data_IF_458132572500
#
_entry.id   IF_458132572500
#
_cell.length_a   1.000
_cell.length_b   1.000
_cell.length_c   1.000
_cell.angle_alpha   90.00
_cell.angle_beta   90.00
_cell.angle_gamma   90.00
#
_symmetry.space_group_name_H-M   'P 1'
#
loop_
_entity.id
_entity.type
_entity.pdbx_description
1 polymer ?
#
# COMPACT_ATOMS: atom_id res chain seq x y z
N UNK A 1 -0.50 16.99 62.25
CA UNK A 1 0.31 17.71 61.05
C UNK A 1 -0.04 17.47 59.53
N UNK A 2 -1.32 17.68 59.52
CA UNK A 2 -1.55 16.99 57.65
C UNK A 2 -1.22 18.54 56.62
N UNK A 3 -0.59 17.52 55.42
CA UNK A 3 0.10 18.69 54.32
C UNK A 3 -0.76 18.36 53.57
N UNK A 4 -1.85 19.51 53.22
CA UNK A 4 -2.93 19.44 52.31
C UNK A 4 -2.32 19.98 51.05
N UNK A 5 -1.75 19.60 49.87
CA UNK A 5 -1.48 20.25 48.43
C UNK A 5 -2.19 20.21 48.18
N UNK A 6 -2.43 21.79 47.64
CA UNK A 6 -3.13 22.25 46.44
C UNK A 6 -2.91 22.15 45.00
N UNK A 7 -3.80 21.53 44.61
CA UNK A 7 -3.22 21.19 42.52
C UNK A 7 -3.60 22.36 42.49
N UNK A 8 -3.53 23.21 41.93
CA UNK A 8 -3.60 24.64 40.60
C UNK A 8 -2.97 23.64 39.52
N UNK A 9 -4.20 23.20 38.75
CA UNK A 9 -4.24 22.87 37.28
C UNK A 9 -4.50 23.88 36.20
N UNK A 10 -3.64 23.97 35.23
CA UNK A 10 -2.64 25.09 34.46
C UNK A 10 -3.53 24.68 33.09
N UNK A 11 -5.15 25.51 32.71
CA UNK A 11 -5.10 25.14 31.61
C UNK A 11 -4.14 25.90 30.67
N UNK A 12 -3.76 24.27 29.85
CA UNK A 12 -3.01 24.97 28.36
C UNK A 12 -4.05 25.52 27.06
N UNK A 13 -4.37 26.98 27.30
CA UNK A 13 -4.92 27.66 26.52
C UNK A 13 -4.03 27.50 24.87
N UNK A 14 -4.87 26.22 23.72
CA UNK A 14 -4.29 26.14 22.91
C UNK A 14 -4.04 27.47 21.81
N UNK A 15 -3.74 28.52 21.71
CA UNK A 15 -3.59 29.53 21.01
C UNK A 15 -3.36 28.93 19.59
N UNK A 16 -4.78 29.03 19.02
CA UNK A 16 -4.96 28.90 17.52
C UNK A 16 -3.58 29.88 17.08
N UNK A 17 -2.96 29.25 15.49
CA UNK A 17 -1.78 30.34 14.94
C UNK A 17 -2.77 30.95 14.02
N UNK A 18 -3.41 32.13 14.47
CA UNK A 18 -3.66 32.69 12.87
C UNK A 18 -3.23 32.65 11.99
N UNK A 19 -3.66 32.14 11.21
CA UNK A 19 -2.82 32.48 9.43
C UNK A 19 -2.82 33.51 9.03
N UNK A 20 -1.75 34.16 9.37
CA UNK A 20 -0.97 35.73 8.95
C UNK A 20 -0.95 35.56 7.67
N UNK A 21 -1.83 35.86 7.51
CA UNK A 21 -2.22 35.96 5.79
C UNK A 21 -1.33 37.52 5.36
N UNK A 22 -0.18 36.94 5.16
CA UNK A 22 1.03 38.11 4.80
C UNK A 22 0.96 39.07 4.05
N UNK A 23 -0.19 38.71 2.73
CA UNK A 23 -0.71 39.33 1.81
C UNK A 23 0.47 39.53 0.59
N UNK A 24 1.52 38.23 0.95
CA UNK A 24 2.45 38.14 -0.16
C UNK A 24 1.97 37.69 -1.89
N UNK A 25 1.99 37.97 -3.37
CA UNK A 25 1.70 37.71 -3.94
C UNK A 25 2.78 36.90 -4.52
N UNK A 26 2.21 35.44 -4.75
CA UNK A 26 3.54 34.74 -5.14
C UNK A 26 2.99 34.34 -6.83
N UNK A 27 3.85 35.60 -7.21
CA UNK A 27 4.31 34.97 -9.31
C UNK A 27 4.59 33.54 -9.08
N UNK A 28 3.39 32.82 -10.43
CA UNK A 28 4.08 31.43 -10.66
C UNK A 28 5.83 31.66 -11.30
N UNK A 29 6.36 31.01 -10.37
CA UNK A 29 7.32 30.57 -11.36
C UNK A 29 7.57 29.60 -12.28
N UNK A 30 6.47 28.93 -12.82
CA UNK A 30 6.52 28.30 -13.88
C UNK A 30 4.96 28.35 -14.04
N UNK A 31 4.77 28.08 -15.65
CA UNK A 31 3.20 27.86 -16.08
C UNK A 31 3.76 25.98 -16.60
N UNK A 32 2.72 25.18 -15.89
CA UNK A 32 2.53 23.84 -16.38
C UNK A 32 1.39 24.05 -17.31
N UNK A 33 1.39 22.90 -18.31
CA UNK A 33 0.95 22.33 -19.30
C UNK A 33 0.04 21.35 -18.55
N UNK A 34 -0.93 21.39 -18.96
CA UNK A 34 -1.70 19.97 -18.49
C UNK A 34 -1.74 18.72 -19.17
N UNK A 35 -0.98 18.10 -19.21
CA UNK A 35 -0.77 16.92 -19.61
C UNK A 35 -2.00 15.88 -19.56
N UNK A 36 -2.47 14.66 -20.22
CA UNK A 36 -2.95 13.67 -20.13
C UNK A 36 -1.97 12.36 -19.59
N UNK A 37 -3.08 11.99 -18.45
CA UNK A 37 -1.84 11.08 -17.83
C UNK A 37 -2.49 9.33 -18.22
N UNK A 38 -2.03 8.72 -18.33
CA UNK A 38 -2.41 7.40 -18.17
C UNK A 38 -2.06 6.09 -16.62
N UNK A 39 -2.98 5.69 -16.72
CA UNK A 39 -2.62 4.64 -15.26
C UNK A 39 -1.56 3.18 -15.48
N UNK A 40 -1.62 2.86 -17.20
CA UNK A 40 -0.98 2.06 -17.69
C UNK A 40 -1.96 0.69 -17.26
N UNK A 41 -3.07 0.80 -16.83
CA UNK A 41 -3.75 -0.68 -16.04
C UNK A 41 -5.02 -0.41 -17.44
N UNK A 42 -4.79 0.49 -18.47
CA UNK A 42 -6.30 0.73 -19.29
C UNK A 42 -6.75 -0.63 -19.59
N UNK A 43 -5.41 -1.82 -20.14
CA UNK A 43 -5.74 -3.41 -20.69
C UNK A 43 -6.26 -4.15 -20.02
N UNK A 44 -6.38 -4.24 -18.50
CA UNK A 44 -6.51 -4.99 -17.75
C UNK A 44 -7.83 -4.90 -17.16
N UNK A 45 -8.50 -5.75 -16.40
CA UNK A 45 -9.58 -6.11 -15.78
C UNK A 45 -9.41 -6.15 -14.36
N UNK A 46 -10.06 -5.64 -13.34
CA UNK A 46 -9.58 -6.14 -12.15
C UNK A 46 -10.41 -7.23 -11.87
N UNK A 47 -9.76 -8.48 -11.03
CA UNK A 47 -10.36 -9.11 -10.63
C UNK A 47 -10.82 -9.08 -9.15
N UNK A 48 -9.77 -8.36 -8.57
CA UNK A 48 -9.86 -8.43 -6.80
C UNK A 48 -9.18 -7.08 -6.84
N UNK A 49 -10.02 -6.12 -5.95
CA UNK A 49 -9.75 -4.53 -5.48
C UNK A 49 -10.10 -4.78 -3.65
N UNK A 50 -8.66 -4.49 -3.36
CA UNK A 50 -9.07 -4.07 -1.38
C UNK A 50 -8.25 -3.75 -0.80
N UNK A 51 -8.91 -2.73 0.54
CA UNK A 51 -8.07 -1.49 1.19
C UNK A 51 -6.79 -3.00 2.09
N UNK A 52 -5.82 -2.16 1.90
CA UNK A 52 -4.67 -3.22 2.59
C UNK A 52 -3.41 -2.20 3.23
N UNK A 53 -2.82 -2.88 4.18
CA UNK A 53 -1.11 -2.04 4.79
C UNK A 53 -0.33 -2.88 3.82
N UNK A 54 0.82 -2.63 3.45
CA UNK A 54 1.80 -3.52 2.58
C UNK A 54 3.10 -3.05 3.23
N UNK A 55 3.64 -3.96 3.76
CA UNK A 55 5.03 -3.94 4.62
C UNK A 55 6.16 -4.75 3.44
N UNK A 56 7.16 -4.36 3.79
CA UNK A 56 8.31 -5.01 2.84
C UNK A 56 9.18 -5.68 4.02
N UNK A 57 10.16 -6.49 3.96
CA UNK A 57 11.20 -7.00 4.87
C UNK A 57 12.36 -6.40 4.73
N UNK A 58 13.17 -5.66 5.64
CA UNK A 58 14.41 -5.05 5.42
C UNK A 58 15.63 -6.55 5.28
N UNK A 59 16.24 -6.51 4.98
CA UNK A 59 17.37 -7.70 5.16
C UNK A 59 18.17 -7.42 6.28
N UNK A 60 19.08 -6.20 5.85
CA UNK A 60 19.73 -5.61 6.96
C UNK A 60 19.59 -5.21 8.22
N UNK A 61 18.07 -4.72 8.32
CA UNK A 61 17.71 -4.92 9.52
C UNK A 61 17.05 -5.59 10.23
N UNK A 62 16.93 -6.78 9.09
CA UNK A 62 15.85 -7.84 9.86
C UNK A 62 14.56 -7.09 10.82
N UNK A 63 13.80 -6.73 9.95
CA UNK A 63 12.88 -5.89 10.24
C UNK A 63 11.86 -5.51 9.57
N UNK A 64 10.37 -5.87 9.46
CA UNK A 64 9.10 -4.71 8.72
C UNK A 64 9.48 -3.75 8.40
N UNK A 65 9.39 -3.03 7.05
CA UNK A 65 9.20 -1.96 7.26
C UNK A 65 7.58 -1.59 6.61
N UNK A 66 6.87 -0.36 6.53
CA UNK A 66 5.70 0.08 6.07
C UNK A 66 6.29 0.59 4.81
N UNK A 67 5.77 -0.12 3.69
CA UNK A 67 5.94 0.34 1.90
C UNK A 67 4.68 0.97 1.40
N UNK A 68 3.27 0.29 2.20
CA UNK A 68 2.20 1.85 1.33
C UNK A 68 0.86 1.22 2.19
N UNK A 69 0.14 2.22 2.23
CA UNK A 69 -1.13 2.04 2.56
C UNK A 69 -2.41 2.31 1.40
N UNK A 70 -2.87 1.87 1.16
CA UNK A 70 -3.89 1.73 0.20
C UNK A 70 -4.63 0.86 -0.81
N UNK A 71 -4.99 0.76 -1.79
CA UNK A 71 -5.63 -0.59 -2.69
C UNK A 71 -4.71 -1.32 -3.28
N UNK A 72 -5.20 -2.36 -3.05
CA UNK A 72 -4.14 -3.86 -3.80
C UNK A 72 -5.30 -4.42 -4.63
N UNK A 73 -4.80 -4.61 -5.81
CA UNK A 73 -5.09 -5.30 -6.99
C UNK A 73 -4.86 -6.21 -7.79
N UNK A 74 -5.95 -7.41 -8.31
CA UNK A 74 -5.16 -8.12 -8.86
C UNK A 74 -5.81 -7.95 -10.39
N UNK A 75 -4.81 -7.43 -11.28
CA UNK A 75 -5.47 -7.23 -12.46
C UNK A 75 -5.04 -8.17 -13.44
N UNK A 76 -6.03 -8.29 -14.75
CA UNK A 76 -5.59 -9.63 -15.70
C UNK A 76 -5.84 -8.41 -16.86
N UNK A 77 -4.66 -9.21 -17.91
CA UNK A 77 -4.48 -8.58 -19.08
C UNK A 77 -5.36 -8.87 -20.09
N UNK A 78 -6.10 -8.51 -20.73
CA UNK A 78 -7.41 -8.77 -21.66
C UNK A 78 -6.91 -9.55 -22.79
N UNK A 79 -5.82 -9.35 -23.36
CA UNK A 79 -5.75 -10.21 -24.35
C UNK A 79 -4.80 -11.10 -23.98
N UNK A 80 -3.57 -11.03 -23.36
CA UNK A 80 -2.17 -11.97 -22.81
C UNK A 80 -2.92 -12.77 -21.66
N UNK A 81 -4.01 -12.75 -20.58
CA UNK A 81 -4.65 -13.23 -19.80
C UNK A 81 -3.52 -13.30 -18.31
N UNK A 82 -2.51 -12.75 -18.37
CA UNK A 82 -1.58 -12.69 -17.57
C UNK A 82 -2.17 -11.53 -17.00
N UNK A 83 -1.67 -12.30 -15.29
CA UNK A 83 -1.81 -11.54 -14.04
C UNK A 83 -1.23 -10.92 -13.47
N UNK A 84 -1.29 -9.37 -12.67
CA UNK A 84 -0.41 -8.97 -11.96
C UNK A 84 -0.60 -8.42 -10.67
N UNK A 85 -0.13 -8.60 -9.81
CA UNK A 85 -0.33 -7.67 -8.32
C UNK A 85 -0.37 -6.05 -8.46
N UNK A 86 -0.96 -5.29 -8.30
CA UNK A 86 -0.48 -4.01 -8.31
C UNK A 86 -0.95 -2.94 -7.21
N UNK A 87 -0.67 -2.43 -6.24
CA UNK A 87 -0.98 -1.22 -4.82
C UNK A 87 -0.38 -0.34 -4.98
N UNK A 88 -1.30 0.89 -5.04
CA UNK A 88 -1.42 1.93 -5.09
C UNK A 88 -1.87 2.96 -3.58
N UNK A 89 -0.26 3.89 -3.26
CA UNK A 89 -0.91 4.33 -2.06
C UNK A 89 -1.72 5.34 -2.19
N UNK A 90 -2.61 5.17 -1.23
CA UNK A 90 -4.38 6.17 -1.13
C UNK A 90 -3.86 7.76 -1.59
N UNK A 91 -3.30 8.16 -1.13
CA UNK A 91 -2.90 9.92 -1.13
C UNK A 91 -2.01 9.77 -2.21
N UNK A 92 -1.11 9.12 -2.68
CA UNK A 92 0.13 10.23 -3.76
C UNK A 92 -0.14 9.59 -4.73
N UNK A 93 -1.23 8.05 -4.81
CA UNK A 93 -1.39 7.19 -5.49
C UNK A 93 0.44 6.43 -6.59
N UNK A 94 1.74 6.60 -5.63
CA UNK A 94 2.85 5.79 -6.01
C UNK A 94 2.13 4.62 -5.77
N UNK A 95 3.03 4.09 -7.24
CA UNK A 95 2.76 2.35 -7.02
C UNK A 95 3.52 1.95 -5.61
N UNK A 96 3.45 0.60 -4.89
CA UNK A 96 4.27 0.24 -3.79
C UNK A 96 4.11 -1.19 -3.88
N UNK A 97 3.75 -1.85 -4.41
CA UNK A 97 3.90 -3.20 -5.33
C UNK A 97 3.52 -3.36 -7.02
N UNK A 98 3.83 -4.09 -7.71
CA UNK A 98 4.08 -4.35 -8.86
C UNK A 98 4.46 -5.66 -9.26
N UNK A 99 4.16 -6.51 -9.28
CA UNK A 99 4.64 -7.76 -10.19
C UNK A 99 3.68 -8.79 -10.63
N UNK A 100 4.26 -10.05 -11.02
CA UNK A 100 3.32 -10.77 -11.75
C UNK A 100 2.74 -12.04 -10.98
N UNK A 101 1.48 -12.47 -10.92
CA UNK A 101 1.13 -13.84 -10.11
C UNK A 101 1.58 -14.74 -11.59
N UNK A 102 2.63 -16.17 -10.59
CA UNK A 102 3.12 -16.79 -11.48
C UNK A 102 3.26 -18.12 -10.31
N UNK A 103 3.32 -19.58 -10.93
CA UNK A 103 3.45 -20.69 -10.51
C UNK A 103 4.48 -20.41 -8.89
N UNK A 104 5.84 -20.48 -8.82
CA UNK A 104 6.90 -19.97 -8.01
C UNK A 104 5.73 -18.89 -6.81
N UNK A 105 5.35 -18.35 -6.99
CA UNK A 105 4.89 -17.34 -6.07
C UNK A 105 3.69 -17.71 -4.99
N UNK A 106 4.00 -17.87 -3.86
CA UNK A 106 3.67 -18.68 -2.31
C UNK A 106 2.68 -17.81 -1.45
N UNK A 107 1.50 -17.10 -1.37
CA UNK A 107 1.09 -16.37 -0.78
C UNK A 107 0.14 -17.60 0.65
N UNK A 108 0.81 -16.78 2.00
CA UNK A 108 1.18 -17.78 2.55
C UNK A 108 0.51 -17.14 4.07
N UNK A 109 -0.55 -17.55 4.90
CA UNK A 109 -1.05 -17.05 5.97
C UNK A 109 0.33 -16.69 6.50
N UNK A 110 0.14 -15.33 7.52
CA UNK A 110 0.94 -15.32 8.52
C UNK A 110 0.90 -15.63 10.17
N UNK A 111 2.32 -16.06 10.36
CA UNK A 111 1.77 -17.06 11.49
C UNK A 111 1.53 -16.58 12.75
N UNK A 112 1.48 -15.01 13.09
CA UNK A 112 1.08 -14.50 13.79
C UNK A 112 -0.28 -13.50 14.36
N UNK A 113 -0.80 -12.84 12.73
CA UNK A 113 -2.10 -12.22 12.57
C UNK A 113 -2.62 -13.11 10.94
N UNK A 114 -3.64 -13.97 11.27
CA UNK A 114 -4.93 -14.27 10.49
C UNK A 114 -5.46 -13.18 9.49
N UNK A 115 -5.61 -11.59 9.65
CA UNK A 115 -5.85 -10.78 8.65
C UNK A 115 -4.13 -10.49 8.03
N UNK A 116 -3.02 -11.12 8.04
CA UNK A 116 -1.86 -11.27 7.40
C UNK A 116 -1.51 -12.08 5.77
N UNK A 117 -0.83 -12.01 5.10
CA UNK A 117 -0.20 -13.01 4.63
C UNK A 117 0.85 -12.48 4.08
N UNK A 118 2.21 -13.47 3.68
CA UNK A 118 3.03 -13.09 3.39
C UNK A 118 3.75 -14.15 1.35
N UNK A 119 4.57 -13.16 1.31
CA UNK A 119 5.13 -14.03 -0.07
C UNK A 119 6.32 -13.48 -0.70
N UNK A 120 7.15 -13.90 -1.16
CA UNK A 120 7.67 -13.61 -2.08
C UNK A 120 7.58 -13.49 -3.64
N UNK A 121 8.41 -12.01 -4.09
CA UNK A 121 7.90 -11.80 -5.73
C UNK A 121 9.19 -10.91 -6.03
N UNK A 122 9.42 -10.85 -7.26
CA UNK A 122 10.65 -10.12 -8.16
C UNK A 122 9.41 -9.02 -8.68
N UNK A 123 9.89 -7.89 -8.02
CA UNK A 123 9.10 -6.15 -7.56
C UNK A 123 9.07 -5.08 -8.98
N UNK A 124 8.86 -4.66 -9.17
CA UNK A 124 9.03 -3.48 -10.53
C UNK A 124 8.58 -1.84 -9.96
N UNK A 125 7.73 -2.03 -8.51
CA UNK A 125 7.80 -0.48 -7.84
C UNK A 125 8.22 0.68 -8.21
N UNK A 126 9.68 0.29 -7.76
CA UNK A 126 10.58 1.64 -8.09
C UNK A 126 11.33 1.15 -9.54
N UNK A 127 10.76 1.06 -10.23
CA UNK A 127 10.92 1.22 -11.63
C UNK A 127 12.55 0.30 -12.21
N UNK A 128 12.79 -0.92 -11.39
CA UNK A 128 13.64 -1.12 -11.35
C UNK A 128 13.06 -3.06 -11.08
N UNK A 129 13.87 -4.02 -11.35
CA UNK A 129 12.83 -5.25 -10.77
C UNK A 129 14.33 -5.60 -9.42
N UNK A 130 13.54 -5.83 -7.90
CA UNK A 130 14.11 -6.25 -7.50
C UNK A 130 13.51 -7.71 -6.42
N UNK A 131 14.04 -8.54 -5.67
CA UNK A 131 13.55 -9.54 -5.40
C UNK A 131 13.01 -9.41 -3.73
N UNK A 132 11.82 -9.15 -3.64
CA UNK A 132 10.69 -8.67 -2.03
C UNK A 132 10.57 -9.49 -1.51
N UNK A 133 10.35 -9.63 -0.10
CA UNK A 133 9.76 -10.58 0.48
C UNK A 133 8.25 -9.44 1.34
N UNK A 134 7.17 -9.69 1.15
CA UNK A 134 6.22 -8.92 1.09
C UNK A 134 5.11 -9.37 2.47
N UNK A 135 4.63 -8.66 3.53
CA UNK A 135 3.84 -8.94 4.34
C UNK A 135 2.40 -7.48 3.76
N UNK A 136 1.54 -8.46 4.33
CA UNK A 136 0.40 -7.48 3.74
C UNK A 136 -0.67 -8.01 4.95
N UNK A 137 -1.20 -6.73 5.35
CA UNK A 137 -2.69 -6.58 6.23
C UNK A 137 -3.60 -6.01 5.88
N UNK A 138 -4.88 -7.05 6.18
CA UNK A 138 -6.25 -6.01 5.71
C UNK A 138 -7.24 -6.04 7.24
N UNK A 139 -8.03 -5.22 6.58
CA UNK A 139 -9.36 -5.21 7.63
C UNK A 139 -10.02 -6.32 8.58
N UNK A 140 -9.55 -6.77 7.44
CA UNK A 140 -10.59 -8.66 7.91
C UNK A 140 -9.90 -9.83 7.70
N UNK A 141 -10.30 -10.88 8.26
CA UNK A 141 -9.24 -11.89 8.17
C UNK A 141 -10.33 -12.42 6.30
N UNK A 142 -11.31 -12.02 6.30
CA UNK A 142 -11.90 -12.73 5.36
C UNK A 142 -11.06 -12.03 3.98
N UNK A 143 -10.95 -11.09 4.02
CA UNK A 143 -10.16 -10.16 2.77
C UNK A 143 -8.74 -10.56 2.85
N UNK A 144 -8.63 -11.11 3.66
CA UNK A 144 -7.26 -11.85 3.50
C UNK A 144 -6.72 -13.29 2.83
N UNK A 145 -8.18 -14.33 3.42
CA UNK A 145 -8.55 -15.34 2.86
C UNK A 145 -8.92 -14.77 1.16
N UNK A 146 -9.59 -13.81 0.46
CA UNK A 146 -10.09 -14.05 -0.36
C UNK A 146 -8.95 -13.23 -1.70
N UNK A 147 -7.90 -12.48 -1.16
CA UNK A 147 -6.72 -12.64 -1.81
C UNK A 147 -5.93 -13.90 -2.10
N UNK A 148 -6.16 -14.66 -0.88
CA UNK A 148 -5.16 -15.72 -1.00
C UNK A 148 -5.90 -16.80 -2.00
N UNK A 149 -7.06 -16.81 -2.09
CA UNK A 149 -8.02 -17.76 -2.46
C UNK A 149 -7.60 -17.61 -4.30
N UNK A 150 -8.20 -16.12 -4.44
CA UNK A 150 -8.04 -15.40 -5.98
C UNK A 150 -6.63 -16.00 -6.31
N UNK A 151 -5.47 -15.70 -5.89
CA UNK A 151 -4.31 -15.96 -6.32
C UNK A 151 -3.89 -17.56 -6.22
N UNK A 152 -4.54 -17.54 -5.53
CA UNK A 152 -4.18 -19.87 -5.77
C UNK A 152 -5.13 -20.46 -7.15
N UNK A 153 -6.82 -19.71 -7.26
CA UNK A 153 -7.24 -19.84 -8.22
C UNK A 153 -6.30 -19.88 -9.59
N UNK A 154 -6.40 -18.72 -9.64
CA UNK A 154 -5.36 -18.04 -10.63
C UNK A 154 -4.05 -18.72 -11.46
N UNK A 155 -3.42 -19.50 -10.07
CA UNK A 155 -1.94 -20.02 -10.80
C UNK A 155 -2.76 -21.61 -10.79
N UNK A 156 -3.85 -22.37 -10.57
CA UNK A 156 -4.12 -23.01 -11.17
C UNK A 156 -4.08 -23.06 -12.48
N UNK A 157 -4.98 -22.24 -12.94
CA UNK A 157 -5.51 -21.80 -14.16
C UNK A 157 -3.90 -21.34 -15.12
N UNK A 158 -3.07 -20.85 -14.58
CA UNK A 158 -1.53 -20.94 -15.27
C UNK A 158 -0.61 -21.65 -16.03
N UNK A 159 -1.26 -22.90 -15.28
CA UNK A 159 -0.57 -24.89 -14.92
C UNK A 159 -1.20 -25.40 -15.63
N UNK A 160 -2.57 -25.30 -16.49
CA UNK A 160 -3.16 -25.89 -17.32
C UNK A 160 -2.43 -25.40 -18.49
#
# INVERSE_FOLDING_TARGET
MASTTDSEHREEESAAAEDEDTGAQIAPIIKLEEVAVTTGEEEEIALLDLKAKLYRFDKEGNQWKERGHGSIKLLKHKETGKVRIVMRQAKTLKICANHYVFPGIKLQEHAGNDKSCVWHAPDFSDGEVKDEMFAIRFGSVENCKTLSSRSKELLNLLEE
#
